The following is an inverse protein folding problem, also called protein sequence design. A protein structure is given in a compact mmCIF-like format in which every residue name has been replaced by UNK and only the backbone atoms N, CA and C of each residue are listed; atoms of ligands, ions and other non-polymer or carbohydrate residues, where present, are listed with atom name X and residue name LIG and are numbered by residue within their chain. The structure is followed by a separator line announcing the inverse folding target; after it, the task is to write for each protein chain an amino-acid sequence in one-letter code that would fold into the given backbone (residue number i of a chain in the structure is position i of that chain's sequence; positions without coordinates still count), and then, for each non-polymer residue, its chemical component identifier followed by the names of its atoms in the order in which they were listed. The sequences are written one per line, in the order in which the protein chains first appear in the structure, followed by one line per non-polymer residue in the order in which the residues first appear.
data_IF_171274977078
#
_entry.id   IF_171274977078
#
_cell.length_a   1.000
_cell.length_b   1.000
_cell.length_c   1.000
_cell.angle_alpha   90.00
_cell.angle_beta   90.00
_cell.angle_gamma   90.00
#
_symmetry.space_group_name_H-M   'P 1'
#
loop_
_entity.id
_entity.type
_entity.pdbx_description
1 polymer ?
#
# COMPACT_ATOMS: atom_id res chain seq x y z
N UNK A 1 4.31 -9.18 -30.29
CA UNK A 1 3.16 -9.68 -29.48
C UNK A 1 3.18 -8.85 -28.01
N UNK A 2 2.71 -8.10 -28.03
CA UNK A 2 2.29 -7.10 -26.94
C UNK A 2 1.48 -8.14 -25.78
N UNK A 3 1.55 -8.70 -24.84
CA UNK A 3 0.78 -9.12 -23.33
C UNK A 3 0.09 -7.80 -23.12
N UNK A 4 -1.08 -7.68 -23.62
CA UNK A 4 -2.16 -6.87 -22.92
C UNK A 4 -2.62 -7.60 -21.78
N UNK A 5 -1.69 -7.56 -20.52
CA UNK A 5 -2.24 -8.17 -19.40
C UNK A 5 -3.48 -7.13 -18.88
N UNK A 6 -4.56 -7.96 -19.28
CA UNK A 6 -6.16 -7.12 -18.86
C UNK A 6 -5.53 -7.01 -17.48
N UNK A 7 -5.30 -6.24 -16.80
CA UNK A 7 -5.89 -5.88 -15.42
C UNK A 7 -7.09 -6.26 -15.08
N UNK A 8 -7.47 -7.00 -13.66
CA UNK A 8 -8.80 -7.28 -13.52
C UNK A 8 -9.10 -5.85 -12.76
N UNK A 9 -10.29 -4.46 -12.46
CA UNK A 9 -9.96 -4.36 -12.11
C UNK A 9 -9.75 -4.21 -10.49
N UNK A 10 -9.93 -5.05 -9.98
CA UNK A 10 -9.13 -5.88 -8.83
C UNK A 10 -7.58 -5.56 -8.12
N UNK A 11 -7.23 -3.97 -8.58
CA UNK A 11 -6.39 -3.65 -7.79
C UNK A 11 -6.48 -2.88 -6.06
N UNK A 12 -5.30 -3.49 -5.32
CA UNK A 12 -5.74 -2.62 -3.92
C UNK A 12 -4.56 -2.59 -3.45
N UNK A 13 -4.21 -1.85 -2.49
CA UNK A 13 -2.93 -0.61 -1.98
C UNK A 13 -3.31 -0.66 -0.68
N UNK A 14 -2.38 -1.23 -0.11
CA UNK A 14 -1.56 -1.91 1.62
C UNK A 14 -0.56 -1.40 1.73
N UNK A 15 -0.59 -0.18 2.93
CA UNK A 15 0.06 0.48 3.24
C UNK A 15 0.48 -0.26 4.73
N UNK A 16 1.81 -0.56 4.86
CA UNK A 16 2.07 -0.86 5.68
C UNK A 16 2.77 0.05 6.81
N UNK A 17 2.84 0.02 8.45
CA UNK A 17 2.71 0.82 9.10
C UNK A 17 3.75 0.00 10.06
N UNK A 18 4.92 0.68 10.44
CA UNK A 18 6.13 0.55 11.82
C UNK A 18 6.17 1.38 12.51
N UNK A 19 5.92 1.03 13.51
CA UNK A 19 6.39 2.19 14.86
C UNK A 19 7.94 1.39 15.15
N UNK A 20 9.02 1.87 14.96
CA UNK A 20 10.25 1.92 15.49
C UNK A 20 10.35 2.76 17.24
N UNK A 21 11.71 2.52 17.22
CA UNK A 21 12.06 2.93 18.40
C UNK A 21 11.73 4.87 18.95
N UNK A 22 11.69 5.57 17.54
CA UNK A 22 11.53 7.36 17.27
C UNK A 22 10.74 7.69 16.66
N UNK A 23 10.35 6.64 15.33
CA UNK A 23 9.82 6.90 13.88
C UNK A 23 8.71 5.90 13.49
N UNK A 24 7.65 6.92 12.32
CA UNK A 24 6.78 5.48 11.71
C UNK A 24 7.57 5.66 10.41
N UNK A 25 7.72 4.55 9.69
CA UNK A 25 8.47 3.64 9.46
C UNK A 25 6.65 3.26 7.89
N UNK A 26 6.78 3.39 6.57
CA UNK A 26 5.65 3.93 5.62
C UNK A 26 6.05 3.01 4.43
N UNK A 27 5.74 1.91 4.30
CA UNK A 27 5.76 1.37 3.08
C UNK A 27 4.56 0.68 2.12
N UNK A 28 4.52 0.90 1.07
CA UNK A 28 3.11 0.64 0.37
C UNK A 28 3.21 -0.63 -0.81
N UNK A 29 2.30 -0.88 -1.04
CA UNK A 29 1.80 -2.52 -2.33
C UNK A 29 1.15 -1.72 -2.67
N UNK A 30 1.26 -2.23 -3.94
CA UNK A 30 -0.19 -2.79 -4.60
C UNK A 30 -0.23 -4.27 -5.38
N UNK A 31 -1.50 -4.81 -4.85
CA UNK A 31 -1.56 -6.07 -5.09
C UNK A 31 -2.54 -5.89 -6.44
N UNK A 32 -2.16 -5.98 -7.64
CA UNK A 32 -2.82 -6.59 -8.75
C UNK A 32 -2.95 -7.97 -9.02
N UNK A 33 -4.19 -8.26 -9.46
CA UNK A 33 -4.92 -9.48 -9.57
C UNK A 33 -4.07 -9.57 -11.05
N UNK A 34 -3.82 -11.22 -11.44
CA UNK A 34 -3.33 -11.19 -12.74
C UNK A 34 -4.76 -12.45 -13.18
N UNK A 35 -5.04 -12.75 -14.43
CA UNK A 35 -5.64 -13.38 -14.96
C UNK A 35 -6.06 -14.83 -14.39
N UNK A 36 -5.27 -15.28 -13.52
CA UNK A 36 -4.71 -16.57 -13.51
C UNK A 36 -5.23 -16.45 -12.07
N UNK A 37 -5.72 -15.56 -11.17
CA UNK A 37 -6.38 -15.41 -9.81
C UNK A 37 -5.16 -14.94 -9.06
N UNK A 38 -3.71 -14.83 -9.48
CA UNK A 38 -2.96 -14.91 -8.58
C UNK A 38 -2.69 -13.19 -8.41
N UNK A 39 -2.13 -12.50 -6.85
CA UNK A 39 -1.60 -11.54 -7.02
C UNK A 39 0.15 -11.66 -7.15
N UNK A 40 0.07 -10.20 -8.22
CA UNK A 40 1.68 -9.79 -7.85
C UNK A 40 1.76 -8.40 -6.98
N UNK A 41 2.83 -8.18 -5.96
CA UNK A 41 2.76 -6.83 -5.47
C UNK A 41 4.00 -6.31 -6.26
N UNK A 42 3.56 -5.09 -6.09
CA UNK A 42 4.18 -4.37 -6.84
C UNK A 42 4.63 -3.15 -5.42
N UNK A 43 6.01 -2.80 -5.55
CA UNK A 43 6.31 -1.90 -4.10
C UNK A 43 5.75 -0.44 -5.18
N UNK A 44 5.46 0.55 -4.22
CA UNK A 44 4.71 1.85 -4.45
C UNK A 44 4.81 3.12 -3.30
N UNK A 45 5.02 3.95 -3.66
CA UNK A 45 5.14 5.34 -3.08
C UNK A 45 3.91 5.41 -1.98
N UNK A 46 4.26 5.36 -0.64
CA UNK A 46 2.68 5.72 0.22
C UNK A 46 2.59 7.19 -0.09
N UNK A 47 1.22 7.29 -0.51
CA UNK A 47 0.60 8.53 -0.80
C UNK A 47 0.67 9.46 0.42
N UNK A 48 1.46 10.80 0.09
CA UNK A 48 1.25 11.91 1.09
C UNK A 48 0.16 12.34 1.79
N UNK A 49 -1.10 11.85 1.74
CA UNK A 49 -2.24 12.68 2.16
C UNK A 49 -2.33 11.30 3.19
N UNK A 50 -2.28 9.99 2.95
CA UNK A 50 -2.45 8.70 3.27
C UNK A 50 -1.21 8.59 4.51
N UNK A 51 -0.24 8.83 4.60
CA UNK A 51 0.61 9.33 5.14
C UNK A 51 0.17 10.38 6.86
N UNK A 52 0.01 11.00 6.33
CA UNK A 52 -1.01 12.33 6.79
C UNK A 52 -1.29 12.14 7.96
N UNK A 53 -2.47 10.85 7.05
CA UNK A 53 -3.91 10.68 7.88
C UNK A 53 -3.51 9.49 8.89
N UNK A 54 -2.66 8.22 8.57
CA UNK A 54 -2.21 7.54 8.65
C UNK A 54 -1.36 7.83 10.96
N UNK A 55 -0.56 9.02 10.20
CA UNK A 55 0.20 9.78 11.43
C UNK A 55 -0.68 10.41 12.36
N UNK A 56 -1.57 10.92 12.15
CA UNK A 56 -2.68 11.62 13.03
C UNK A 56 -3.94 10.77 13.66
N UNK A 57 -4.08 9.65 12.99
CA UNK A 57 -5.24 8.51 13.56
C UNK A 57 -4.24 7.69 14.52
N UNK A 58 -2.83 7.72 14.67
CA UNK A 58 -1.39 7.17 15.28
C UNK A 58 -1.75 8.45 17.11
N UNK A 59 -1.35 8.64 16.14
CA UNK A 59 -1.27 10.23 17.54
C UNK A 59 -2.78 10.34 18.48
N UNK A 60 -3.60 10.33 17.63
CA UNK A 60 -5.08 10.18 18.32
C UNK A 60 -5.36 9.10 19.31
N UNK A 61 -4.95 8.00 18.85
CA UNK A 61 -4.94 6.83 19.55
C UNK A 61 -3.99 6.80 20.65
N UNK A 62 -2.93 7.43 21.04
CA UNK A 62 -1.47 7.54 22.11
C UNK A 62 -2.20 8.61 23.18
N UNK A 63 -3.28 9.14 22.93
CA UNK A 63 -3.42 10.37 24.33
C UNK A 63 -4.33 9.74 24.51
#
# INVERSE_FOLDING_TARGET
MTAHSKFVDSSYLVTHVTLDEFHLHFETEVAICQEDGTFEMLQAPTPIAERRALRQLIRNQAA
#
